data_IF_596601936036
#
_entry.id   IF_596601936036
#
_cell.length_a   1.000
_cell.length_b   1.000
_cell.length_c   1.000
_cell.angle_alpha   90.00
_cell.angle_beta   90.00
_cell.angle_gamma   90.00
#
_symmetry.space_group_name_H-M   'P 1'
#
loop_
_entity.id
_entity.type
_entity.pdbx_description
1 polymer ?
#
# COMPACT_ATOMS: atom_id res chain seq x y z
N UNK A 1 4.58 18.91 4.06
CA UNK A 1 3.41 18.03 3.70
C UNK A 1 2.31 18.16 4.54
N UNK A 2 0.96 18.23 3.78
CA UNK A 2 -0.58 18.65 4.57
C UNK A 2 -0.99 19.34 3.96
N UNK A 3 -2.36 18.93 3.56
CA UNK A 3 -3.62 19.60 2.93
C UNK A 3 -4.78 19.94 3.93
N UNK A 4 -4.71 21.21 3.84
CA UNK A 4 -5.30 22.25 4.81
C UNK A 4 -6.79 21.76 5.10
N UNK A 5 -7.16 20.30 5.21
CA UNK A 5 -8.47 20.20 5.11
C UNK A 5 -8.73 19.10 6.13
N UNK A 6 -9.18 19.42 7.23
CA UNK A 6 -10.33 18.69 8.44
C UNK A 6 -10.03 17.06 9.15
N UNK A 7 -8.66 17.99 9.53
CA UNK A 7 -7.98 17.41 11.62
C UNK A 7 -6.96 17.88 11.69
N UNK A 8 -7.19 18.29 13.17
CA UNK A 8 -6.04 18.88 13.85
C UNK A 8 -4.55 17.90 13.86
N UNK A 9 -5.16 17.05 13.58
CA UNK A 9 -3.59 16.05 13.89
C UNK A 9 -2.57 16.08 12.49
N UNK A 10 -3.25 16.58 11.12
CA UNK A 10 -2.51 16.90 9.99
C UNK A 10 -1.91 18.41 9.57
N UNK A 11 -1.83 19.25 11.10
CA UNK A 11 -1.39 20.74 11.34
C UNK A 11 -0.42 21.25 11.77
N UNK A 12 0.84 21.93 11.99
CA UNK A 12 0.68 22.42 10.61
C UNK A 12 1.77 21.61 9.75
N UNK A 13 1.58 22.27 8.22
CA UNK A 13 1.85 21.85 7.49
C UNK A 13 3.24 21.78 7.39
N UNK A 14 4.23 20.84 7.45
CA UNK A 14 5.57 20.77 7.96
C UNK A 14 6.47 20.16 6.47
N UNK A 15 7.73 20.35 6.46
CA UNK A 15 8.47 19.57 5.01
C UNK A 15 9.38 18.78 5.60
N UNK A 16 9.21 17.13 5.26
CA UNK A 16 9.82 16.14 5.51
C UNK A 16 10.88 15.75 4.70
N UNK A 17 12.42 15.19 4.91
CA UNK A 17 13.01 14.96 3.73
C UNK A 17 12.81 13.46 3.96
N UNK A 18 12.43 12.72 3.12
CA UNK A 18 12.60 11.25 2.73
C UNK A 18 14.20 10.82 2.11
N UNK A 19 14.54 9.66 2.72
CA UNK A 19 15.92 9.30 1.54
C UNK A 19 15.07 8.50 0.46
N UNK A 20 16.02 8.35 -0.55
CA UNK A 20 15.26 7.25 -1.49
C UNK A 20 15.13 5.94 -1.11
N UNK A 21 13.72 5.44 -0.74
CA UNK A 21 13.22 4.37 -1.05
C UNK A 21 12.29 3.64 -2.14
N UNK A 22 12.26 2.02 -1.63
CA UNK A 22 11.08 1.54 -2.48
C UNK A 22 9.76 1.37 -1.56
N UNK A 23 8.44 1.11 -2.51
CA UNK A 23 7.50 1.19 -1.79
C UNK A 23 6.84 -0.29 -2.60
N UNK A 24 6.57 -0.97 -2.28
CA UNK A 24 5.54 -1.92 -3.01
C UNK A 24 4.38 -1.34 -4.04
N UNK A 25 4.66 -1.64 -5.20
CA UNK A 25 2.90 -1.28 -5.67
C UNK A 25 1.81 -1.34 -5.21
N UNK A 26 1.79 -2.45 -4.94
CA UNK A 26 0.12 -3.31 -4.54
C UNK A 26 0.52 -3.38 -2.76
N UNK A 27 -0.86 -3.55 -2.21
CA UNK A 27 -0.90 -4.41 -0.71
C UNK A 27 -0.42 -5.71 -0.41
N UNK A 28 0.14 -5.82 0.55
CA UNK A 28 0.41 -7.56 0.58
C UNK A 28 -0.91 -8.29 0.06
N UNK A 29 -0.62 -9.17 -0.94
CA UNK A 29 -1.75 -10.22 -1.08
C UNK A 29 -1.79 -11.43 -0.16
N UNK A 30 -3.30 -11.97 -0.23
CA UNK A 30 -3.62 -13.41 0.30
C UNK A 30 -2.58 -14.32 0.47
N UNK A 31 -2.08 -14.28 -1.07
CA UNK A 31 -1.22 -15.24 -1.46
C UNK A 31 0.12 -14.90 -1.15
N UNK A 32 0.53 -13.72 -1.00
CA UNK A 32 1.86 -13.31 -0.56
C UNK A 32 2.05 -13.65 1.16
N UNK A 33 0.81 -13.31 1.61
CA UNK A 33 0.94 -13.50 3.49
C UNK A 33 0.60 -15.16 3.34
N UNK A 34 -0.02 -15.85 2.65
CA UNK A 34 0.14 -17.37 2.89
C UNK A 34 1.38 -18.03 2.83
N UNK A 35 1.90 -17.46 1.66
CA UNK A 35 3.92 -18.02 1.55
C UNK A 35 4.78 -17.89 2.32
N UNK A 36 4.29 -16.40 3.17
CA UNK A 36 5.46 -16.53 4.31
C UNK A 36 4.83 -17.01 5.71
N UNK A 37 3.66 -17.05 5.78
CA UNK A 37 3.21 -17.05 6.84
C UNK A 37 2.55 -18.20 7.29
N UNK A 38 2.06 -19.16 6.21
CA UNK A 38 1.37 -20.48 6.23
C UNK A 38 0.10 -20.61 6.52
N UNK A 39 -0.70 -19.31 6.94
CA UNK A 39 -1.96 -18.91 7.26
C UNK A 39 -2.39 -17.84 6.40
N UNK A 40 -4.17 -17.88 6.13
CA UNK A 40 -4.56 -16.51 6.09
C UNK A 40 -5.97 -16.25 6.83
N UNK A 41 -5.61 -15.09 7.21
CA UNK A 41 -6.24 -14.68 8.59
C UNK A 41 -7.48 -13.56 7.79
N UNK A 42 -7.34 -13.68 6.42
CA UNK A 42 -8.41 -12.78 5.94
C UNK A 42 -10.28 -13.07 5.71
N UNK A 43 -11.17 -12.13 6.33
CA UNK A 43 -12.27 -12.76 6.12
C UNK A 43 -12.82 -12.28 5.07
N UNK A 44 -12.33 -12.07 4.44
CA UNK A 44 -12.62 -11.95 2.66
C UNK A 44 -11.50 -12.62 2.03
N UNK A 45 -11.78 -14.09 2.26
CA UNK A 45 -10.81 -15.60 1.96
C UNK A 45 -11.69 -15.36 0.77
N UNK A 46 -10.46 -16.54 -0.52
CA UNK A 46 -10.75 -16.77 -1.77
C UNK A 46 -10.20 -16.29 -2.88
N UNK A 47 -9.52 -15.78 -1.98
CA UNK A 47 -9.10 -14.38 -3.23
C UNK A 47 -7.43 -14.45 -3.37
N UNK A 48 -7.04 -14.91 -3.89
CA UNK A 48 -4.86 -14.63 -4.13
C UNK A 48 -4.64 -13.84 -4.34
N UNK A 49 -5.27 -12.91 -5.09
CA UNK A 49 -4.78 -11.33 -5.31
C UNK A 49 -5.51 -10.63 -4.95
N UNK A 50 -6.03 -10.72 -4.14
CA UNK A 50 -7.15 -9.78 -2.92
C UNK A 50 -5.92 -9.03 -1.77
N UNK A 51 -6.37 -8.01 -1.39
CA UNK A 51 -5.00 -7.92 -0.17
C UNK A 51 -5.81 -8.98 1.29
N UNK A 52 -4.22 -8.87 1.97
CA UNK A 52 -4.55 -9.07 3.19
C UNK A 52 -5.24 -8.53 4.20
N UNK A 53 -6.35 -9.14 5.05
CA UNK A 53 -6.81 -8.30 5.89
C UNK A 53 -6.75 -8.83 7.09
N UNK A 54 -7.48 -8.46 8.45
CA UNK A 54 -7.54 -8.86 10.13
C UNK A 54 -6.07 -9.62 10.25
N UNK A 55 -5.23 -8.50 10.05
CA UNK A 55 -4.08 -8.63 10.27
C UNK A 55 -3.79 -7.72 11.91
N UNK A 56 -3.34 -8.43 12.86
CA UNK A 56 -2.15 -7.03 14.09
C UNK A 56 -1.41 -6.60 13.84
N UNK A 57 -0.83 -5.97 14.20
CA UNK A 57 0.89 -4.93 14.24
C UNK A 57 1.57 -5.88 14.66
N UNK A 58 1.51 -6.90 15.28
CA UNK A 58 2.18 -8.17 16.35
C UNK A 58 2.13 -9.09 15.02
N UNK A 59 1.34 -9.33 14.17
CA UNK A 59 1.24 -9.93 12.89
C UNK A 59 1.77 -9.62 11.98
N UNK A 60 2.02 -8.33 11.45
CA UNK A 60 3.23 -7.64 10.74
C UNK A 60 4.76 -7.90 11.09
N UNK A 61 4.96 -7.66 11.94
CA UNK A 61 6.31 -7.40 12.71
C UNK A 61 6.71 -9.20 12.44
N UNK A 62 6.08 -10.18 13.03
CA UNK A 62 6.17 -11.58 12.42
C UNK A 62 6.69 -12.00 11.25
N UNK A 63 5.65 -11.44 9.96
CA UNK A 63 5.58 -11.14 8.99
C UNK A 63 6.70 -10.14 8.45
N UNK A 64 7.23 -9.58 8.23
CA UNK A 64 8.30 -8.60 7.97
C UNK A 64 10.01 -9.43 8.59
N UNK A 65 9.47 -10.35 9.57
CA UNK A 65 11.05 -11.05 10.19
C UNK A 65 11.13 -12.23 9.63
N UNK A 66 9.93 -12.76 9.08
CA UNK A 66 9.54 -14.23 8.10
C UNK A 66 10.41 -13.54 7.09
N UNK A 67 9.64 -12.38 5.95
CA UNK A 67 10.33 -12.24 4.83
C UNK A 67 11.67 -11.75 4.45
N UNK A 68 12.11 -10.94 5.55
CA UNK A 68 13.68 -10.36 5.87
C UNK A 68 14.68 -12.26 5.93
N UNK A 69 14.17 -12.87 6.81
CA UNK A 69 14.81 -14.19 6.26
C UNK A 69 14.77 -14.67 4.84
N UNK A 70 14.02 -14.78 4.46
CA UNK A 70 13.75 -15.40 3.04
C UNK A 70 14.33 -14.82 2.17
N UNK A 71 14.36 -13.35 2.08
CA UNK A 71 15.28 -12.85 0.98
C UNK A 71 16.18 -11.94 1.57
N UNK A 72 17.11 -11.57 0.40
CA UNK A 72 18.17 -10.83 0.66
C UNK A 72 18.07 -9.29 0.53
N UNK A 73 16.49 -9.29 0.82
CA UNK A 73 16.01 -7.86 0.83
C UNK A 73 15.77 -7.29 2.59
N UNK A 74 15.94 -5.92 2.89
CA UNK A 74 15.32 -5.66 3.95
C UNK A 74 13.94 -4.97 3.95
N UNK A 75 12.57 -5.22 4.13
CA UNK A 75 11.19 -5.00 4.24
C UNK A 75 11.20 -4.37 5.57
N UNK A 76 9.92 -3.49 5.64
CA UNK A 76 9.40 -2.56 6.78
C UNK A 76 8.26 -2.14 6.91
N UNK A 77 7.52 -1.86 7.58
CA UNK A 77 6.60 -0.46 7.22
C UNK A 77 6.99 0.54 7.01
N UNK A 78 6.23 1.73 6.06
CA UNK A 78 6.96 2.79 5.25
C UNK A 78 6.52 3.99 6.77
N UNK A 79 7.03 5.10 6.84
CA UNK A 79 6.83 6.11 7.83
C UNK A 79 6.16 6.80 7.29
N UNK A 80 4.64 7.44 7.52
CA UNK A 80 3.26 8.19 7.32
C UNK A 80 3.93 9.02 6.66
N UNK A 81 5.28 9.39 6.08
CA UNK A 81 5.61 10.69 5.34
C UNK A 81 5.94 10.15 3.87
N UNK A 82 6.59 9.03 4.14
CA UNK A 82 7.15 8.03 3.30
C UNK A 82 5.63 7.61 2.37
N UNK A 83 4.79 6.67 3.12
CA UNK A 83 3.20 6.36 2.65
C UNK A 83 2.92 8.11 1.61
N UNK A 84 2.50 9.28 2.53
CA UNK A 84 1.86 10.41 1.64
C UNK A 84 2.54 10.58 1.11
N UNK A 85 4.05 10.72 1.00
CA UNK A 85 4.93 11.25 -0.43
C UNK A 85 4.35 10.00 -1.55
N UNK A 86 4.25 8.77 -1.69
CA UNK A 86 4.95 7.85 -2.42
C UNK A 86 2.74 7.90 -2.80
N UNK A 87 1.98 8.29 -2.30
CA UNK A 87 0.29 8.49 -2.48
C UNK A 87 0.03 9.59 -2.91
N UNK A 88 1.02 10.93 -3.25
CA UNK A 88 0.83 11.78 -3.95
C UNK A 88 1.66 11.94 -5.15
N UNK A 89 2.49 10.78 -5.38
CA UNK A 89 2.72 10.47 -6.30
C UNK A 89 4.04 11.64 -7.22
N UNK A 90 4.23 12.37 -6.81
CA UNK A 90 5.27 13.48 -6.93
C UNK A 90 4.21 14.66 -7.81
N UNK A 91 2.73 14.57 -7.73
CA UNK A 91 2.24 15.62 -8.23
C UNK A 91 1.60 16.48 -7.14
N UNK A 92 1.65 17.89 -7.50
CA UNK A 92 0.56 18.46 -6.73
C UNK A 92 -0.93 18.98 -6.98
N UNK A 93 -1.36 19.04 -6.10
CA UNK A 93 -2.65 19.31 -6.37
C UNK A 93 -4.27 18.00 -6.72
N UNK A 94 -3.74 17.13 -7.00
CA UNK A 94 -4.62 16.02 -7.01
C UNK A 94 -5.36 15.25 -5.71
N UNK A 95 -6.77 15.53 -5.39
CA UNK A 95 -7.37 15.34 -4.35
C UNK A 95 -7.35 14.16 -3.79
N UNK A 96 -6.87 12.78 -4.78
CA UNK A 96 -6.96 11.41 -4.33
C UNK A 96 -5.65 10.86 -4.45
N UNK A 97 -5.07 9.96 -4.26
CA UNK A 97 -4.26 9.04 -5.09
C UNK A 97 -3.83 8.72 -6.00
N UNK A 98 -3.77 8.88 -7.05
CA UNK A 98 -3.43 9.13 -8.01
C UNK A 98 -4.50 9.79 -8.93
N UNK A 99 -5.25 10.57 -8.87
CA UNK A 99 -6.19 11.42 -9.63
C UNK A 99 -7.42 12.24 -8.84
N UNK A 100 -8.21 13.00 -9.18
CA UNK A 100 -9.16 13.56 -8.78
C UNK A 100 -10.88 13.00 -8.97
N UNK A 101 -10.97 12.18 -9.09
CA UNK A 101 -11.98 11.40 -9.25
C UNK A 101 -12.06 9.91 -8.20
N UNK A 102 -12.84 10.08 -7.06
CA UNK A 102 -12.44 8.76 -6.05
C UNK A 102 -13.53 7.31 -6.70
N UNK A 103 -13.96 7.15 -7.90
CA UNK A 103 -14.30 6.58 -8.92
C UNK A 103 -13.56 5.28 -9.62
N UNK A 104 -12.46 6.29 -9.73
CA UNK A 104 -11.15 5.83 -10.89
C UNK A 104 -10.47 5.17 -9.98
N UNK A 105 -9.86 5.33 -8.50
CA UNK A 105 -9.00 5.51 -8.12
C UNK A 105 -8.34 4.76 -6.97
N UNK A 106 -9.94 4.25 -6.26
CA UNK A 106 -9.90 3.89 -5.53
C UNK A 106 -11.80 2.44 -5.25
N UNK A 107 -11.57 1.31 -4.38
CA UNK A 107 -12.54 1.14 -3.82
C UNK A 107 -12.65 1.36 -2.42
N UNK A 108 -14.39 2.26 -2.73
CA UNK A 108 -14.64 2.31 -1.10
C UNK A 108 -15.95 1.74 -1.12
N UNK A 109 -16.92 2.40 -0.09
CA UNK A 109 -18.10 2.07 0.26
C UNK A 109 -18.85 2.12 -0.99
N UNK A 110 -19.50 2.88 -1.69
CA UNK A 110 -20.19 3.52 -2.78
C UNK A 110 -20.19 2.22 -4.05
N UNK A 111 -18.48 1.82 -3.95
CA UNK A 111 -18.34 1.19 -5.60
C UNK A 111 -17.94 -0.69 -5.12
N UNK A 112 -17.57 -0.48 -4.01
CA UNK A 112 -16.69 -2.26 -3.17
C UNK A 112 -17.84 -3.02 -3.37
N UNK A 113 -18.84 -2.96 -3.29
CA UNK A 113 -19.84 -4.03 -2.80
C UNK A 113 -19.41 -5.14 -1.66
N UNK A 114 -19.28 -4.16 -0.54
CA UNK A 114 -19.18 -4.44 0.80
C UNK A 114 -17.67 -5.71 0.78
N UNK A 115 -17.03 -5.89 0.12
CA UNK A 115 -15.73 -6.79 -0.33
C UNK A 115 -14.76 -6.18 -0.57
N UNK A 116 -13.30 -7.06 -0.30
CA UNK A 116 -12.26 -6.36 -0.88
C UNK A 116 -12.11 -6.84 -2.58
N UNK A 117 -10.73 -6.18 -3.32
CA UNK A 117 -11.03 -6.46 -4.78
C UNK A 117 -9.71 -6.98 -5.09
N UNK A 118 -9.22 -7.31 -6.18
CA UNK A 118 -7.68 -7.59 -6.21
C UNK A 118 -7.29 -6.79 -6.44
N UNK A 119 -6.01 -6.39 -5.79
CA UNK A 119 -5.23 -5.67 -6.12
C UNK A 119 -4.91 -5.03 -7.29
N UNK A 120 -4.80 -3.85 -7.60
CA UNK A 120 -4.53 -3.34 -8.79
C UNK A 120 -5.91 -2.54 -9.93
N UNK A 121 -7.06 -3.18 -9.53
CA UNK A 121 -8.42 -3.33 -9.99
C UNK A 121 -8.95 -2.30 -9.95
N UNK A 122 -8.90 -1.13 -9.26
CA UNK A 122 -9.19 0.13 -9.33
C UNK A 122 -8.50 0.74 -10.73
N UNK A 123 -9.17 1.73 -11.74
CA UNK A 123 -8.88 2.25 -13.04
C UNK A 123 -8.60 3.38 -13.03
N UNK A 124 -6.91 3.51 -12.42
CA UNK A 124 -5.68 4.50 -13.27
C UNK A 124 -4.49 3.78 -12.35
N UNK A 125 -3.80 3.13 -12.36
CA UNK A 125 -2.60 2.49 -11.95
C UNK A 125 -2.02 3.68 -12.74
N UNK A 126 -1.30 4.65 -11.98
CA UNK A 126 -0.33 5.57 -12.73
C UNK A 126 0.94 4.68 -12.05
N UNK A 127 1.78 4.21 -13.25
CA UNK A 127 3.27 3.60 -13.20
C UNK A 127 4.03 4.85 -12.45
N UNK A 128 4.15 4.43 -11.20
CA UNK A 128 5.40 5.22 -10.45
C UNK A 128 6.63 4.88 -11.01
N UNK A 129 6.97 5.39 -12.16
CA UNK A 129 8.31 5.64 -12.75
C UNK A 129 9.56 5.37 -11.64
N UNK A 130 9.91 4.66 -10.70
CA UNK A 130 10.84 4.38 -10.06
C UNK A 130 11.91 3.13 -10.95
N UNK A 131 12.67 3.52 -11.54
CA UNK A 131 13.42 2.62 -12.36
C UNK A 131 13.69 1.07 -11.70
N UNK A 132 12.61 0.38 -12.52
CA UNK A 132 12.54 -1.02 -12.42
C UNK A 132 13.14 -1.94 -13.43
N UNK A 133 14.32 -2.51 -13.43
CA UNK A 133 14.63 -3.54 -14.35
C UNK A 133 14.09 -4.92 -13.43
N UNK A 134 13.26 -5.44 -14.49
CA UNK A 134 12.47 -6.83 -14.52
C UNK A 134 13.11 -7.97 -14.84
N UNK A 135 13.32 -8.54 -13.39
CA UNK A 135 13.73 -10.19 -13.05
C UNK A 135 14.27 -10.62 -12.29
N UNK A 136 13.08 -10.80 -11.03
CA UNK A 136 13.17 -12.22 -10.36
C UNK A 136 12.30 -12.68 -9.73
N UNK A 137 11.71 -13.76 -10.23
CA UNK A 137 10.68 -14.66 -9.77
C UNK A 137 11.15 -14.80 -8.34
N UNK A 138 10.55 -15.69 -7.22
CA UNK A 138 11.03 -16.14 -5.98
C UNK A 138 11.66 -17.34 -5.99
#
# INVERSE_FOLDING_TARGET
MGEGAKSDYEKPAHQVCVESFKLSKYEVTQAQWQAVMGSNPSNFSGCATCPVEKVSWDDIQTFLQKLNGLTSKRYRLPSEAQWEYACRGGKSGQTYCGGNSENSVAWYDGNSNDKTHPVGGAVTTHKIKGHYSRNDPL
#
